data_IF_460092915616
#
_entry.id   IF_460092915616
#
_cell.length_a   1.000
_cell.length_b   1.000
_cell.length_c   1.000
_cell.angle_alpha   90.00
_cell.angle_beta   90.00
_cell.angle_gamma   90.00
#
_symmetry.space_group_name_H-M   'P 1'
#
loop_
_entity.id
_entity.type
_entity.pdbx_description
1 polymer ?
#
# COMPACT_ATOMS: atom_id res chain seq x y z
N UNK A 1 12.45 -5.27 -7.66
CA UNK A 1 11.10 -5.40 -6.16
C UNK A 1 9.84 -5.21 -6.06
N UNK A 2 9.13 -6.20 -4.85
CA UNK A 2 7.59 -5.97 -5.40
C UNK A 2 7.05 -5.83 -4.10
N UNK A 3 5.68 -5.00 -4.71
CA UNK A 3 5.14 -3.96 -3.65
C UNK A 3 3.88 -4.89 -3.63
N UNK A 4 3.05 -5.44 -2.67
CA UNK A 4 1.61 -5.63 -2.25
C UNK A 4 1.01 -4.50 -1.93
N UNK A 5 -0.33 -4.09 -2.29
CA UNK A 5 -0.95 -3.49 -1.64
C UNK A 5 -2.62 -4.17 -1.42
N UNK A 6 -3.18 -3.87 -0.46
CA UNK A 6 -4.28 -4.23 -0.46
C UNK A 6 -5.57 -3.26 -1.31
N UNK A 7 -5.51 -2.29 -1.41
CA UNK A 7 -6.16 -1.17 -2.40
C UNK A 7 -6.18 -1.73 -3.88
N UNK A 8 -7.21 -1.22 -4.41
CA UNK A 8 -7.05 -1.29 -5.79
C UNK A 8 -6.11 -0.66 -6.32
N UNK A 9 -5.18 0.58 -6.11
CA UNK A 9 -4.53 1.27 -6.40
C UNK A 9 -3.23 1.73 -5.61
N UNK A 10 -2.20 1.81 -6.18
CA UNK A 10 -0.45 1.90 -4.87
C UNK A 10 -1.08 3.85 -4.29
N UNK A 11 -0.30 3.77 -3.03
CA UNK A 11 -0.83 5.29 -2.53
C UNK A 11 -1.22 5.53 -1.54
N UNK A 12 -1.91 4.80 -0.31
CA UNK A 12 -1.94 4.34 0.78
C UNK A 12 -2.64 5.94 1.12
N UNK A 13 -2.69 6.36 2.08
CA UNK A 13 -3.34 7.46 2.55
C UNK A 13 -3.09 8.34 1.99
N UNK A 14 -2.23 8.58 1.41
CA UNK A 14 -2.03 9.86 -0.07
C UNK A 14 -3.22 9.61 -1.18
N UNK A 15 -3.46 8.71 -1.09
CA UNK A 15 -4.48 8.47 -2.18
C UNK A 15 -5.67 8.57 -1.80
N UNK A 16 -5.96 7.75 -0.41
CA UNK A 16 -6.96 7.22 -0.01
C UNK A 16 -7.96 8.25 1.08
N UNK A 17 -6.95 8.79 2.15
CA UNK A 17 -6.99 9.76 3.01
C UNK A 17 -7.10 10.90 2.84
N UNK A 18 -5.70 12.10 2.21
CA UNK A 18 -6.14 13.17 1.79
C UNK A 18 -6.83 13.31 0.97
N UNK A 19 -7.73 14.71 0.86
CA UNK A 19 -8.46 15.06 -0.04
C UNK A 19 -8.25 16.17 -1.38
N UNK A 20 -8.16 16.03 -2.46
CA UNK A 20 -7.76 16.46 -3.85
C UNK A 20 -7.60 17.98 -3.84
N UNK A 21 -8.07 18.42 -2.89
CA UNK A 21 -7.80 20.41 -3.25
C UNK A 21 -6.67 20.43 -1.62
N UNK A 22 -6.10 19.27 -0.97
CA UNK A 22 -4.98 19.07 -0.73
C UNK A 22 -3.38 18.88 -1.60
N UNK A 23 -3.79 17.62 -2.20
CA UNK A 23 -2.82 16.51 -3.25
C UNK A 23 -3.63 16.10 -4.61
N UNK A 24 -3.71 16.66 -5.52
CA UNK A 24 -4.44 15.93 -6.58
C UNK A 24 -3.36 14.57 -7.02
N UNK A 25 -4.40 13.57 -7.07
CA UNK A 25 -3.59 11.92 -7.23
C UNK A 25 -2.83 12.20 -8.73
N UNK A 26 -3.04 12.44 -9.28
CA UNK A 26 -1.99 12.89 -10.59
C UNK A 26 -0.25 12.99 -9.93
N UNK A 27 -0.20 13.54 -8.67
CA UNK A 27 1.05 13.26 -8.59
C UNK A 27 1.55 12.15 -7.75
N UNK A 28 0.80 11.26 -7.40
CA UNK A 28 1.27 9.95 -7.36
C UNK A 28 1.43 9.22 -7.88
N UNK A 29 0.41 9.58 -8.78
CA UNK A 29 0.26 8.25 -10.12
C UNK A 29 1.91 8.45 -10.91
N UNK A 30 2.46 9.86 -10.95
CA UNK A 30 3.75 10.02 -11.25
C UNK A 30 4.64 9.27 -10.26
N UNK A 31 4.48 9.60 -9.26
CA UNK A 31 5.70 8.65 -8.42
C UNK A 31 5.22 6.99 -8.84
N UNK A 32 4.22 6.75 -8.55
CA UNK A 32 3.97 5.02 -8.72
C UNK A 32 4.68 4.90 -10.56
N UNK A 33 4.45 5.36 -11.50
CA UNK A 33 5.11 5.43 -12.58
C UNK A 33 6.29 5.60 -12.86
N UNK A 34 7.13 6.02 -11.92
CA UNK A 34 8.58 6.64 -11.85
C UNK A 34 9.16 4.88 -11.12
N UNK A 35 8.30 4.95 -10.50
CA UNK A 35 8.79 3.51 -9.39
C UNK A 35 8.85 2.10 -10.41
N UNK A 36 7.99 2.37 -11.37
CA UNK A 36 7.54 1.12 -12.23
C UNK A 36 8.45 1.02 -13.18
N UNK A 37 9.34 2.07 -13.64
CA UNK A 37 10.31 2.43 -14.57
C UNK A 37 11.77 1.86 -14.17
N UNK A 38 11.77 2.41 -12.75
CA UNK A 38 13.35 1.47 -12.01
C UNK A 38 12.66 0.38 -11.72
N UNK A 39 11.84 -0.67 -11.77
CA UNK A 39 11.82 -2.41 -11.39
C UNK A 39 10.71 -2.27 -10.80
N UNK A 40 9.72 -1.55 -9.96
CA UNK A 40 8.90 -2.54 -8.93
C UNK A 40 8.08 -2.59 -9.88
N UNK A 41 7.78 -3.75 -9.24
CA UNK A 41 6.23 -4.89 -9.34
C UNK A 41 5.20 -4.27 -8.50
N UNK A 42 3.90 -3.55 -8.76
CA UNK A 42 2.89 -3.52 -7.74
C UNK A 42 1.83 -4.63 -8.24
N UNK A 43 1.61 -4.98 -6.96
CA UNK A 43 0.50 -6.36 -7.06
C UNK A 43 -0.41 -5.75 -6.20
N UNK A 44 -1.53 -5.23 -6.67
CA UNK A 44 -2.75 -4.32 -6.05
C UNK A 44 -4.23 -5.64 -5.99
N UNK A 45 -4.84 -5.18 -4.89
CA UNK A 45 -5.76 -6.06 -4.70
C UNK A 45 -5.18 -7.36 -3.72
N UNK A 46 -4.11 -7.78 -2.75
CA UNK A 46 -3.43 -8.78 -2.06
C UNK A 46 -3.72 -7.87 -0.71
N UNK A 47 -4.19 -8.46 0.41
CA UNK A 47 -4.48 -8.42 1.39
C UNK A 47 -3.56 -9.11 2.16
N UNK A 48 -2.16 -9.04 2.66
CA UNK A 48 -1.25 -9.68 3.22
C UNK A 48 -1.55 -9.72 4.51
N UNK A 49 -1.72 -11.34 5.14
CA UNK A 49 -2.03 -11.99 5.95
C UNK A 49 -3.49 -12.26 6.38
N UNK A 50 -4.14 -12.15 4.87
CA UNK A 50 -5.16 -12.54 4.60
C UNK A 50 -5.59 -13.54 3.49
N UNK A 51 -5.51 -12.32 2.32
CA UNK A 51 -5.30 -13.57 1.17
C UNK A 51 -3.80 -14.12 0.29
N UNK A 52 -3.06 -13.41 1.35
CA UNK A 52 -1.90 -14.29 0.63
C UNK A 52 -0.42 -14.30 2.50
N UNK A 53 -0.33 -15.43 3.12
CA UNK A 53 0.41 -16.04 4.36
C UNK A 53 1.74 -15.55 4.04
N UNK A 54 1.86 -14.61 5.36
CA UNK A 54 3.30 -14.33 5.45
C UNK A 54 4.25 -14.87 5.61
N UNK A 55 4.21 -16.11 5.89
CA UNK A 55 4.94 -17.05 5.75
C UNK A 55 5.59 -17.36 4.31
N UNK A 56 4.57 -17.20 3.47
CA UNK A 56 5.11 -17.40 1.92
C UNK A 56 6.20 -16.52 1.54
N UNK A 57 5.98 -15.02 1.62
CA UNK A 57 6.93 -14.23 2.00
C UNK A 57 8.02 -14.05 1.98
N UNK A 58 8.00 -14.68 3.68
CA UNK A 58 9.60 -14.87 4.50
C UNK A 58 10.32 -16.01 3.72
N UNK A 59 9.25 -17.01 2.48
CA UNK A 59 10.12 -17.89 2.28
C UNK A 59 10.57 -18.10 0.81
N UNK A 60 9.79 -16.65 0.11
CA UNK A 60 10.04 -16.42 -1.58
C UNK A 60 11.07 -15.34 -1.37
N UNK A 61 11.35 -14.23 -0.74
CA UNK A 61 12.33 -13.01 -0.73
C UNK A 61 13.31 -13.37 0.55
N UNK A 62 14.28 -12.36 0.09
CA UNK A 62 15.84 -12.64 1.04
C UNK A 62 15.78 -11.65 2.61
N UNK A 63 14.50 -10.72 1.68
CA UNK A 63 14.14 -9.92 2.78
C UNK A 63 12.45 -9.25 2.65
N UNK A 64 12.01 -8.79 3.80
CA UNK A 64 10.53 -8.49 3.92
C UNK A 64 10.85 -7.16 4.56
N UNK A 65 9.75 -6.02 3.97
CA UNK A 65 9.58 -4.66 4.76
C UNK A 65 8.22 -4.66 4.95
N UNK A 66 7.67 -4.67 6.37
CA UNK A 66 6.08 -3.81 6.34
C UNK A 66 5.87 -2.44 6.39
N UNK A 67 5.39 -2.33 5.83
CA UNK A 67 4.78 -0.81 5.09
C UNK A 67 2.93 -0.49 5.57
N UNK A 68 2.37 -1.30 6.13
CA UNK A 68 0.88 -1.83 6.37
C UNK A 68 0.15 -0.19 6.95
N UNK A 69 0.86 0.63 7.79
CA UNK A 69 0.82 1.86 8.17
C UNK A 69 -0.26 1.27 9.26
N UNK A 70 -1.42 2.28 9.48
CA UNK A 70 -2.73 2.26 10.90
C UNK A 70 -4.02 2.70 10.29
N UNK A 71 -4.94 1.89 9.81
CA UNK A 71 -6.31 2.52 9.49
C UNK A 71 -7.25 2.49 10.19
N UNK A 72 -7.48 1.79 11.06
CA UNK A 72 -8.24 1.46 12.58
C UNK A 72 -8.01 2.94 13.37
N UNK A 73 -8.78 3.51 13.66
CA UNK A 73 -9.22 4.73 14.26
C UNK A 73 -9.63 4.49 15.80
N UNK A 74 -8.75 5.68 16.48
CA UNK A 74 -9.09 5.25 18.15
C UNK A 74 -10.05 5.21 18.40
N UNK A 75 -10.97 4.45 19.16
CA UNK A 75 -12.25 4.19 19.59
C UNK A 75 -12.58 6.00 20.22
N UNK A 76 -13.96 6.48 20.09
CA UNK A 76 -13.84 7.87 21.17
C UNK A 76 -14.48 7.38 21.81
N UNK A 77 -14.70 6.37 22.51
CA UNK A 77 -15.48 6.27 24.09
C UNK A 77 -16.84 7.00 24.40
N UNK A 78 -17.45 7.04 23.11
CA UNK A 78 -18.51 7.87 23.28
C UNK A 78 -19.91 7.08 22.90
N UNK A 79 -21.09 7.57 23.45
CA UNK A 79 -22.75 6.30 22.95
C UNK A 79 -22.62 6.74 21.60
#
# INVERSE_FOLDING_TARGET
VHVYERESRPGGLMRYGIPDFKIEKHYIDRRIEQMQGEGVSFHCGINVGVDKPVAELLAEYDAVLYCGGSETPRPANIP
#
